data_IF_867327306039
#
_entry.id   IF_867327306039
#
_cell.length_a   1.000
_cell.length_b   1.000
_cell.length_c   1.000
_cell.angle_alpha   90.00
_cell.angle_beta   90.00
_cell.angle_gamma   90.00
#
_symmetry.space_group_name_H-M   'P 1'
#
loop_
_entity.id
_entity.type
_entity.pdbx_description
1 polymer ?
#
# COMPACT_ATOMS: atom_id res chain seq x y z
N UNK A 1 -26.38 -9.72 32.87
CA UNK A 1 -24.94 -9.13 32.95
C UNK A 1 -24.59 -7.93 32.36
N UNK A 2 -24.20 -6.95 32.78
CA UNK A 2 -23.64 -5.69 32.16
C UNK A 2 -22.66 -5.60 31.16
N UNK A 3 -22.82 -5.24 29.91
CA UNK A 3 -21.93 -4.83 28.71
C UNK A 3 -21.47 -3.30 29.41
N UNK A 4 -20.49 -3.33 30.17
CA UNK A 4 -19.75 -2.43 30.53
C UNK A 4 -18.32 -2.60 30.53
N UNK A 5 -17.71 -1.60 29.18
CA UNK A 5 -16.66 -2.12 29.34
C UNK A 5 -16.08 -2.90 28.48
N UNK A 6 -16.81 -2.96 27.16
CA UNK A 6 -15.96 -3.64 26.35
C UNK A 6 -15.96 -2.56 24.90
N UNK A 7 -14.76 -2.16 24.56
CA UNK A 7 -14.10 -0.89 23.77
C UNK A 7 -15.48 -0.90 22.46
N UNK A 8 -15.56 0.50 21.74
CA UNK A 8 -16.56 -0.10 20.50
C UNK A 8 -15.38 0.18 19.30
N UNK A 9 -15.59 -0.64 18.00
CA UNK A 9 -14.45 -0.08 16.81
C UNK A 9 -15.79 0.07 15.78
N UNK A 10 -15.50 0.90 15.23
CA UNK A 10 -16.21 1.26 13.92
C UNK A 10 -15.38 0.18 12.86
N UNK A 11 -15.91 -0.58 12.19
CA UNK A 11 -15.42 -1.20 10.77
C UNK A 11 -14.89 -0.05 9.64
N UNK A 12 -13.70 -0.33 9.26
CA UNK A 12 -13.49 0.47 7.56
C UNK A 12 -14.21 0.25 6.82
N UNK A 13 -14.59 -0.61 6.58
CA UNK A 13 -15.01 -1.69 5.03
C UNK A 13 -16.53 -1.31 4.91
N UNK A 14 -17.39 -1.58 5.75
CA UNK A 14 -18.76 -1.72 5.56
C UNK A 14 -19.46 -0.29 6.95
N UNK A 15 -18.45 0.10 8.22
CA UNK A 15 -18.52 0.94 8.80
C UNK A 15 -20.24 0.40 10.09
N UNK A 16 -19.81 -0.70 9.98
CA UNK A 16 -20.58 -1.67 11.54
C UNK A 16 -19.67 -0.68 12.74
N UNK A 17 -20.35 -0.68 13.90
CA UNK A 17 -20.01 -0.43 14.87
C UNK A 17 -20.01 -1.59 15.87
N UNK A 18 -18.75 -2.40 16.19
CA UNK A 18 -18.59 -3.51 16.67
C UNK A 18 -18.27 -3.35 18.18
N UNK A 19 -19.04 -3.94 19.25
CA UNK A 19 -18.19 -4.15 20.49
C UNK A 19 -17.03 -5.34 20.52
N UNK A 20 -15.81 -4.81 20.75
CA UNK A 20 -15.04 -6.56 20.94
C UNK A 20 -15.01 -6.06 22.23
N UNK A 21 -14.79 -8.07 22.26
CA UNK A 21 -14.56 -8.41 23.29
C UNK A 21 -13.19 -9.04 23.63
N UNK A 22 -12.98 -8.53 25.14
CA UNK A 22 -11.83 -8.89 25.99
C UNK A 22 -10.85 -10.14 24.85
N UNK A 23 -9.96 -9.65 24.02
CA UNK A 23 -8.82 -10.87 23.56
C UNK A 23 -7.62 -11.18 24.25
N UNK A 24 -7.75 -12.09 23.90
CA UNK A 24 -6.49 -12.99 24.54
C UNK A 24 -5.22 -13.46 23.70
N UNK A 25 -3.75 -13.13 24.04
CA UNK A 25 -2.73 -13.06 23.49
C UNK A 25 -2.43 -13.85 22.12
N UNK A 26 -2.97 -13.20 21.06
CA UNK A 26 -2.36 -14.01 19.83
C UNK A 26 -4.11 -14.51 19.10
N UNK A 27 -5.33 -13.64 19.80
CA UNK A 27 -6.43 -13.82 19.10
C UNK A 27 -6.92 -12.34 17.89
N UNK A 28 -7.05 -12.77 17.45
CA UNK A 28 -8.31 -11.33 16.38
C UNK A 28 -9.57 -11.50 16.45
N UNK A 29 -10.00 -10.11 16.23
CA UNK A 29 -11.50 -9.90 15.73
C UNK A 29 -11.60 -9.43 14.48
N UNK A 30 -12.43 -9.76 14.06
CA UNK A 30 -13.33 -9.68 12.72
C UNK A 30 -14.80 -9.44 12.48
N UNK A 31 -14.75 -8.87 11.98
CA UNK A 31 -16.65 -7.93 11.67
C UNK A 31 -17.42 -8.69 11.00
N UNK A 32 -18.33 -9.05 12.10
CA UNK A 32 -19.76 -10.16 11.28
C UNK A 32 -20.45 -9.89 10.33
N UNK A 33 -20.33 -8.70 9.56
CA UNK A 33 -20.91 -8.06 8.39
C UNK A 33 -20.05 -8.69 7.38
N UNK A 34 -18.66 -8.27 7.29
CA UNK A 34 -18.00 -7.94 5.85
C UNK A 34 -16.88 -9.15 6.23
N UNK A 35 -16.29 -9.56 7.75
CA UNK A 35 -15.38 -9.95 7.91
C UNK A 35 -13.61 -9.53 7.76
N UNK A 36 -13.95 -8.00 7.70
CA UNK A 36 -13.02 -7.09 7.59
C UNK A 36 -12.06 -7.30 8.96
N UNK A 37 -10.65 -7.84 9.15
CA UNK A 37 -10.04 -7.90 10.26
C UNK A 37 -10.17 -6.94 11.36
N UNK A 38 -10.62 -6.55 12.49
CA UNK A 38 -10.92 -5.35 13.35
C UNK A 38 -9.52 -5.12 14.23
N UNK A 39 -8.91 -5.73 14.73
CA UNK A 39 -7.67 -5.56 15.52
C UNK A 39 -7.22 -7.79 15.61
N UNK A 40 -6.08 -7.11 15.68
CA UNK A 40 -4.94 -8.46 15.70
C UNK A 40 -3.86 -7.68 17.12
N UNK A 41 -3.99 -9.12 18.13
CA UNK A 41 -3.05 -8.41 18.95
C UNK A 41 -1.54 -9.39 19.28
N UNK A 42 -0.46 -8.72 18.56
CA UNK A 42 0.77 -9.16 18.29
C UNK A 42 1.76 -8.85 19.77
N UNK A 43 2.36 -10.38 19.82
CA UNK A 43 3.28 -10.24 21.00
C UNK A 43 4.62 -9.89 20.77
N UNK A 44 5.46 -8.97 21.41
CA UNK A 44 6.73 -8.42 21.58
C UNK A 44 7.26 -7.42 20.45
N UNK A 45 6.22 -6.70 20.01
CA UNK A 45 5.85 -5.65 18.74
C UNK A 45 7.10 -4.81 18.89
N UNK A 46 7.10 -4.24 19.69
CA UNK A 46 8.57 -3.51 20.12
C UNK A 46 9.69 -3.83 19.81
N UNK A 47 9.99 -5.00 20.18
CA UNK A 47 11.51 -5.11 20.33
C UNK A 47 11.57 -5.73 18.52
N UNK A 48 10.75 -5.98 18.17
CA UNK A 48 10.76 -7.05 17.41
C UNK A 48 10.47 -5.65 15.99
N UNK A 49 10.17 -5.29 15.92
CA UNK A 49 10.29 -3.61 15.13
C UNK A 49 11.24 -2.98 15.33
N UNK A 50 12.31 -3.06 15.95
CA UNK A 50 13.37 -1.85 16.62
C UNK A 50 14.27 -2.54 15.57
N UNK A 51 14.96 -3.93 16.18
CA UNK A 51 15.36 -5.22 15.79
C UNK A 51 15.21 -5.12 13.70
N UNK A 52 14.24 -5.39 13.51
CA UNK A 52 13.98 -5.17 12.03
C UNK A 52 14.31 -4.33 11.23
N UNK A 53 14.01 -3.05 11.73
CA UNK A 53 14.26 -1.68 11.99
C UNK A 53 16.15 -1.38 11.04
N UNK A 54 16.45 -1.24 12.58
CA UNK A 54 18.24 -1.51 12.41
C UNK A 54 18.49 -2.47 11.30
N UNK A 55 17.96 -3.55 10.90
CA UNK A 55 18.40 -4.23 10.05
C UNK A 55 17.91 -3.86 8.61
N UNK A 56 17.11 -3.44 8.72
CA UNK A 56 16.62 -2.56 7.54
C UNK A 56 17.58 -1.47 6.70
N UNK A 57 18.27 -0.73 7.84
CA UNK A 57 18.67 0.18 7.70
C UNK A 57 20.53 0.00 7.27
N UNK A 58 20.69 -1.15 7.91
CA UNK A 58 22.57 -1.86 7.29
C UNK A 58 22.54 -2.40 6.03
N UNK A 59 20.79 -3.37 5.51
CA UNK A 59 21.19 -4.11 4.44
C UNK A 59 20.58 -2.55 3.38
N UNK A 60 19.42 -1.61 3.69
CA UNK A 60 19.88 -0.30 2.58
C UNK A 60 21.37 -0.04 2.39
N UNK A 61 21.93 0.34 3.53
CA UNK A 61 23.39 1.17 3.63
C UNK A 61 24.28 0.19 2.30
N UNK A 62 23.83 -0.98 2.72
CA UNK A 62 24.91 -2.08 1.89
C UNK A 62 24.67 -1.94 0.35
N UNK A 63 23.45 -1.81 0.32
CA UNK A 63 22.76 -2.21 -1.28
C UNK A 63 22.97 -1.02 -2.13
N UNK A 64 23.17 0.12 -0.92
CA UNK A 64 23.92 1.72 -1.74
C UNK A 64 25.35 1.38 -2.45
N UNK A 65 25.96 0.90 -1.45
CA UNK A 65 27.89 1.23 -1.50
C UNK A 65 28.37 0.37 -2.44
N UNK A 66 27.68 -0.83 -2.94
CA UNK A 66 28.21 -1.66 -3.44
C UNK A 66 27.63 -2.06 -4.65
N UNK A 67 28.31 -2.89 -5.79
CA UNK A 67 27.52 -2.82 -6.94
C UNK A 67 26.55 -4.17 -7.35
N UNK A 68 25.84 -3.24 -7.69
CA UNK A 68 24.46 -4.18 -7.68
C UNK A 68 24.05 -5.40 -9.11
N UNK A 69 24.94 -4.82 -10.09
CA UNK A 69 25.29 -5.83 -11.66
C UNK A 69 26.31 -5.43 -12.25
N UNK A 70 27.28 -6.25 -12.54
CA UNK A 70 28.28 -6.25 -13.27
C UNK A 70 28.05 -7.05 -14.96
N UNK A 71 28.20 -6.03 -16.08
CA UNK A 71 27.87 -6.53 -17.45
C UNK A 71 29.66 -7.00 -17.95
N UNK A 72 30.05 -7.87 -18.66
CA UNK A 72 31.23 -8.28 -19.28
C UNK A 72 31.04 -8.23 -20.58
N UNK A 73 31.85 -7.08 -20.69
CA UNK A 73 31.54 -7.04 -22.63
C UNK A 73 33.11 -6.47 -23.36
N UNK A 74 33.49 -7.72 -24.07
CA UNK A 74 35.14 -8.14 -24.48
C UNK A 74 36.45 -7.49 -23.35
N UNK A 75 36.09 -8.35 -22.10
CA UNK A 75 36.53 -8.52 -21.04
C UNK A 75 36.22 -7.63 -20.44
N UNK A 76 36.19 -6.75 -20.65
CA UNK A 76 35.50 -5.24 -19.56
C UNK A 76 33.99 -5.24 -18.77
N UNK A 77 34.43 -5.02 -17.35
CA UNK A 77 33.60 -5.24 -16.83
C UNK A 77 32.91 -3.58 -16.14
N UNK A 78 31.82 -3.75 -16.38
CA UNK A 78 31.13 -1.92 -15.63
C UNK A 78 30.26 -2.32 -14.73
N UNK A 79 30.46 -1.98 -13.67
CA UNK A 79 29.49 -2.13 -12.56
C UNK A 79 28.48 -1.05 -12.24
N UNK A 80 27.55 -1.27 -12.19
CA UNK A 80 26.41 -0.58 -11.92
C UNK A 80 26.12 -0.49 -10.83
N UNK A 81 25.91 0.72 -10.10
CA UNK A 81 25.68 0.46 -8.46
C UNK A 81 24.32 1.75 -8.42
N UNK A 82 23.24 1.37 -7.75
CA UNK A 82 22.15 2.00 -7.43
C UNK A 82 22.04 3.34 -7.26
N UNK A 83 22.89 4.28 -6.81
CA UNK A 83 22.97 5.56 -6.65
C UNK A 83 23.36 6.24 -8.08
N UNK A 84 24.66 5.68 -9.03
CA UNK A 84 24.78 5.62 -10.28
C UNK A 84 23.71 6.47 -11.18
N UNK A 85 22.40 5.35 -11.06
CA UNK A 85 21.11 5.31 -11.70
C UNK A 85 20.66 6.86 -12.14
N UNK A 86 21.09 7.74 -10.56
CA UNK A 86 20.93 9.27 -10.99
C UNK A 86 21.90 10.26 -11.95
N UNK A 87 22.94 9.75 -11.95
CA UNK A 87 23.88 10.44 -13.12
C UNK A 87 23.18 9.92 -14.29
N UNK A 88 23.14 8.79 -14.37
CA UNK A 88 22.56 8.19 -16.13
C UNK A 88 21.46 8.62 -16.06
N UNK A 89 20.08 8.92 -15.31
CA UNK A 89 18.79 9.65 -15.79
C UNK A 89 19.00 11.25 -15.92
N UNK A 90 19.66 12.22 -15.29
CA UNK A 90 20.41 13.36 -15.36
C UNK A 90 20.80 13.87 -16.83
N UNK A 91 21.92 12.56 -17.24
CA UNK A 91 22.39 13.02 -18.34
C UNK A 91 21.08 13.01 -19.68
N UNK A 92 20.32 12.28 -19.43
CA UNK A 92 19.04 12.05 -20.66
C UNK A 92 17.77 13.05 -19.77
N UNK A 93 17.72 14.13 -19.36
CA UNK A 93 16.74 15.24 -19.35
C UNK A 93 15.76 14.44 -19.18
N UNK A 94 16.15 13.45 -17.73
CA UNK A 94 14.89 12.70 -17.76
C UNK A 94 14.34 12.73 -15.78
N UNK A 95 14.93 13.95 -15.43
CA UNK A 95 14.96 14.21 -14.03
C UNK A 95 13.63 13.73 -13.07
N UNK A 96 12.56 13.95 -13.58
CA UNK A 96 11.63 13.33 -12.81
C UNK A 96 11.39 12.04 -12.76
N UNK A 97 11.93 11.12 -13.72
CA UNK A 97 11.59 9.42 -13.43
C UNK A 97 13.08 9.44 -12.06
N UNK A 98 13.92 9.70 -12.54
CA UNK A 98 15.25 9.74 -11.65
C UNK A 98 14.79 10.28 -9.73
N UNK A 99 14.09 11.59 -9.75
CA UNK A 99 13.44 11.37 -8.61
C UNK A 99 12.69 10.55 -8.01
N UNK A 100 11.56 10.32 -9.08
CA UNK A 100 10.69 9.06 -8.39
C UNK A 100 11.16 7.96 -7.85
N UNK A 101 12.31 7.17 -8.35
CA UNK A 101 13.14 6.39 -8.06
C UNK A 101 13.93 6.67 -6.86
N UNK A 102 14.58 7.04 -6.68
CA UNK A 102 15.23 7.79 -5.59
C UNK A 102 14.64 8.16 -4.68
N UNK A 103 13.02 8.67 -4.47
CA UNK A 103 12.11 9.14 -3.54
C UNK A 103 11.36 7.94 -3.29
N UNK A 104 11.35 6.96 -4.14
CA UNK A 104 10.24 5.89 -3.40
C UNK A 104 11.10 4.18 -3.19
N UNK A 105 12.58 4.46 -3.30
CA UNK A 105 13.07 2.94 -3.28
C UNK A 105 14.37 3.60 -1.96
N UNK A 106 14.56 4.79 -1.65
CA UNK A 106 15.38 5.47 -0.78
C UNK A 106 14.59 5.98 0.10
N UNK A 107 14.00 7.18 -0.31
CA UNK A 107 13.95 8.15 0.60
C UNK A 107 12.80 7.92 1.19
N UNK A 108 11.71 7.71 0.75
CA UNK A 108 10.58 7.47 1.54
C UNK A 108 10.66 5.82 2.26
N UNK A 109 11.60 4.96 1.92
CA UNK A 109 11.69 3.87 2.64
C UNK A 109 12.60 4.20 4.50
N UNK A 110 13.56 5.20 3.93
CA UNK A 110 14.71 5.56 5.05
C UNK A 110 13.50 6.64 6.05
N UNK A 111 12.68 7.42 5.75
CA UNK A 111 11.84 7.99 6.23
C UNK A 111 10.96 6.78 6.97
N UNK A 112 9.90 6.40 6.73
CA UNK A 112 9.31 5.35 7.42
C UNK A 112 10.03 4.68 8.50
N UNK A 113 11.01 3.97 7.51
CA UNK A 113 11.61 3.03 9.22
C UNK A 113 12.47 4.13 10.19
N UNK A 114 12.99 4.62 9.71
CA UNK A 114 13.18 5.49 10.74
C UNK A 114 12.40 6.76 11.71
N UNK A 115 11.09 6.75 11.21
CA UNK A 115 9.88 7.34 11.97
C UNK A 115 9.32 5.72 12.83
N UNK A 116 8.99 4.84 12.62
CA UNK A 116 8.20 3.79 13.20
C UNK A 116 9.70 3.49 14.48
N UNK A 117 10.62 3.31 13.87
CA UNK A 117 11.56 3.44 14.91
C UNK A 117 11.83 4.10 16.04
N UNK A 118 11.95 5.06 15.74
CA UNK A 118 11.51 6.09 16.83
C UNK A 118 10.40 6.62 17.74
N UNK A 119 9.08 6.07 17.15
CA UNK A 119 7.96 5.96 17.65
C UNK A 119 7.66 4.84 18.60
N UNK A 120 8.28 3.21 17.97
CA UNK A 120 8.45 2.09 19.12
C UNK A 120 9.20 2.32 20.60
N UNK A 121 10.27 3.05 19.75
CA UNK A 121 11.10 3.56 21.02
C UNK A 121 10.55 4.59 21.94
N UNK A 122 10.20 5.48 21.70
CA UNK A 122 9.50 6.43 22.28
C UNK A 122 8.12 5.92 23.35
N UNK A 123 7.44 4.54 22.27
CA UNK A 123 6.28 4.14 22.82
C UNK A 123 6.57 2.97 24.07
N UNK A 124 8.09 2.46 24.20
CA UNK A 124 8.49 1.61 25.22
C UNK A 124 9.07 2.54 26.22
N UNK A 125 9.64 3.70 26.35
CA UNK A 125 9.57 4.66 27.25
C UNK A 125 8.63 5.42 27.96
N UNK A 126 7.23 4.54 27.48
CA UNK A 126 6.42 5.61 28.16
C UNK A 126 6.20 4.08 28.87
N UNK A 127 6.29 4.12 30.51
CA UNK A 127 6.01 3.51 31.16
C UNK A 127 4.63 4.03 31.68
N UNK A 128 3.22 3.01 31.58
CA UNK A 128 2.31 3.53 31.73
C UNK A 128 2.34 3.20 33.34
N UNK A 129 2.44 4.23 34.27
CA UNK A 129 1.91 3.73 36.08
C UNK A 129 0.57 4.51 35.61
N UNK A 130 -0.14 2.84 35.70
CA UNK A 130 -1.53 2.96 35.78
C UNK A 130 -1.71 3.44 37.16
N UNK A 131 -2.28 4.67 37.50
CA UNK A 131 -3.00 4.78 38.55
C UNK A 131 -4.14 4.27 38.68
N UNK A 132 -4.35 4.36 40.45
CA UNK A 132 -5.46 3.29 40.80
C UNK A 132 -6.88 3.52 40.18
N UNK A 133 -7.08 4.96 39.61
CA UNK A 133 -7.92 5.53 39.40
C UNK A 133 -8.63 5.44 37.84
N UNK A 134 -8.15 4.66 37.04
CA UNK A 134 -8.57 4.27 36.04
C UNK A 134 -8.29 5.38 34.71
N UNK A 135 -7.41 6.45 35.18
CA UNK A 135 -7.60 7.50 34.31
C UNK A 135 -5.83 7.49 33.64
N UNK A 136 -5.84 7.16 32.35
CA UNK A 136 -5.22 7.03 31.46
C UNK A 136 -4.26 8.57 31.81
N UNK A 137 -3.57 8.67 32.19
CA UNK A 137 -2.63 10.02 31.80
C UNK A 137 -2.71 10.29 30.44
N UNK A 138 -2.17 11.40 30.04
CA UNK A 138 -2.41 11.53 28.81
C UNK A 138 -0.96 11.77 28.61
N UNK A 139 -0.26 11.19 27.61
CA UNK A 139 1.61 11.34 27.56
C UNK A 139 1.77 12.10 27.32
N UNK A 140 3.18 12.63 27.89
CA UNK A 140 3.45 14.17 26.95
C UNK A 140 3.91 14.31 25.49
N UNK A 141 2.51 13.89 24.96
CA UNK A 141 2.76 13.63 23.77
C UNK A 141 2.64 14.65 22.39
N UNK A 142 4.01 15.27 22.15
CA UNK A 142 4.30 16.15 21.02
C UNK A 142 3.44 16.55 20.38
N UNK A 143 3.13 17.40 19.69
CA UNK A 143 2.48 17.76 18.34
C UNK A 143 3.50 16.97 17.01
N UNK A 144 4.52 16.95 16.81
CA UNK A 144 5.72 16.15 16.20
C UNK A 144 5.74 14.58 16.33
N UNK A 145 4.94 14.24 18.03
CA UNK A 145 4.58 12.50 17.86
C UNK A 145 2.94 12.24 17.10
N UNK A 146 1.99 13.16 17.05
CA UNK A 146 1.04 12.91 16.36
C UNK A 146 1.36 12.82 14.75
N UNK A 147 2.21 13.53 14.48
CA UNK A 147 2.23 13.89 13.19
C UNK A 147 3.07 12.83 12.37
N UNK A 148 4.28 12.69 13.09
CA UNK A 148 5.04 11.20 12.80
C UNK A 148 3.76 9.55 12.64
N UNK A 149 3.20 9.84 13.50
CA UNK A 149 1.62 8.34 13.45
C UNK A 149 1.07 8.71 11.97
N UNK A 150 1.04 10.22 11.71
CA UNK A 150 -0.07 9.99 10.79
C UNK A 150 0.61 9.78 9.45
N UNK A 151 2.24 10.57 9.39
CA UNK A 151 3.12 10.08 8.27
C UNK A 151 3.08 8.86 8.20
N UNK A 152 3.38 8.13 9.11
CA UNK A 152 3.62 6.82 8.93
C UNK A 152 2.43 5.83 8.17
N UNK A 153 1.10 6.27 8.84
CA UNK A 153 0.07 5.66 8.10
C UNK A 153 -0.33 6.16 6.86
N UNK A 154 0.17 7.01 6.11
CA UNK A 154 -0.17 7.56 5.15
C UNK A 154 0.64 7.50 3.57
N UNK A 155 1.56 7.20 4.53
CA UNK A 155 2.93 6.57 3.62
C UNK A 155 3.21 5.34 3.30
N UNK A 156 2.64 4.38 3.95
CA UNK A 156 2.95 3.18 4.28
C UNK A 156 2.58 2.10 3.07
N UNK A 157 1.38 2.76 2.71
CA UNK A 157 1.16 1.90 1.05
C UNK A 157 2.01 2.36 -0.17
N UNK A 158 2.39 3.06 0.38
CA UNK A 158 3.63 3.90 -0.59
C UNK A 158 4.93 3.02 -0.47
N UNK A 159 5.04 2.12 0.60
CA UNK A 159 6.68 1.63 0.15
C UNK A 159 6.37 0.71 -0.86
N UNK A 160 7.14 0.75 -1.70
CA UNK A 160 7.09 0.03 -2.96
C UNK A 160 8.32 -0.63 -3.30
N UNK A 161 8.99 -1.14 -2.19
CA UNK A 161 10.54 -1.95 -2.13
C UNK A 161 10.00 -3.47 -2.89
N UNK A 162 9.44 -3.86 -2.14
CA UNK A 162 9.11 -5.06 -2.49
C UNK A 162 8.54 -5.24 -4.19
N UNK A 163 7.86 -4.51 -5.12
CA UNK A 163 7.46 -4.48 -5.91
C UNK A 163 8.45 -3.87 -7.13
N UNK A 164 9.41 -2.69 -6.91
CA UNK A 164 11.00 -2.27 -7.06
C UNK A 164 11.78 -3.64 -7.06
N UNK A 165 11.96 -4.45 -6.11
CA UNK A 165 12.76 -5.70 -6.40
C UNK A 165 12.14 -6.90 -7.77
N UNK A 166 11.32 -6.86 -7.93
CA UNK A 166 9.94 -7.95 -8.85
C UNK A 166 10.57 -6.71 -9.89
N UNK A 167 10.39 -5.63 -10.48
CA UNK A 167 10.68 -4.73 -11.62
C UNK A 167 12.15 -5.42 -11.64
N UNK A 168 12.77 -5.05 -11.16
CA UNK A 168 14.58 -5.83 -11.13
C UNK A 168 14.73 -6.94 -11.91
N UNK A 169 14.05 -7.87 -10.76
CA UNK A 169 14.21 -9.24 -11.93
C UNK A 169 13.51 -9.01 -13.03
N UNK A 170 12.27 -9.01 -13.24
CA UNK A 170 12.17 -8.59 -14.82
C UNK A 170 13.13 -8.26 -15.72
N UNK A 171 13.20 -6.96 -15.10
CA UNK A 171 14.51 -6.70 -16.05
C UNK A 171 15.91 -7.00 -16.39
N UNK A 172 16.20 -7.95 -15.34
CA UNK A 172 17.51 -9.08 -15.59
C UNK A 172 16.99 -10.16 -16.52
N UNK A 173 15.38 -10.18 -16.76
CA UNK A 173 15.37 -11.55 -17.48
C UNK A 173 15.61 -11.29 -18.72
N UNK A 174 15.17 -9.51 -18.94
CA UNK A 174 14.84 -8.93 -20.34
C UNK A 174 16.16 -8.89 -20.80
N UNK A 175 17.19 -8.44 -19.88
CA UNK A 175 18.83 -8.18 -20.47
C UNK A 175 19.40 -9.48 -20.95
N UNK A 176 19.08 -10.70 -19.86
CA UNK A 176 20.13 -11.78 -19.80
C UNK A 176 19.99 -12.47 -21.20
N UNK A 177 18.76 -12.14 -21.75
CA UNK A 177 17.99 -12.75 -23.24
C UNK A 177 19.32 -12.40 -24.26
N UNK A 178 19.28 -11.58 -24.07
CA UNK A 178 20.51 -10.93 -24.72
C UNK A 178 22.13 -10.69 -24.39
N UNK A 179 22.78 -10.62 -23.01
CA UNK A 179 24.04 -10.49 -22.44
C UNK A 179 24.31 -11.12 -21.31
N UNK A 180 25.31 -11.96 -21.11
CA UNK A 180 25.86 -12.51 -20.36
C UNK A 180 25.87 -11.07 -18.90
N UNK A 181 25.06 -11.77 -17.68
CA UNK A 181 24.82 -10.86 -16.85
C UNK A 181 25.07 -11.43 -15.49
N UNK A 182 26.14 -11.14 -14.70
CA UNK A 182 26.66 -11.53 -13.41
C UNK A 182 25.94 -10.38 -12.55
N UNK A 183 25.25 -11.28 -11.14
CA UNK A 183 24.59 -10.39 -10.02
C UNK A 183 26.02 -10.08 -9.11
N UNK A 184 25.42 -8.60 -8.56
CA UNK A 184 26.73 -8.09 -7.38
C UNK A 184 26.10 -8.31 -6.05
N UNK A 185 27.14 -8.28 -5.20
CA UNK A 185 26.73 -7.96 -3.97
C UNK A 185 25.68 -7.19 -3.42
N UNK A 186 25.13 -6.09 -4.14
CA UNK A 186 23.93 -5.60 -3.77
C UNK A 186 22.76 -5.67 -4.11
N UNK A 187 22.58 -6.99 -4.86
CA UNK A 187 21.26 -7.86 -5.58
C UNK A 187 20.76 -8.19 -4.40
N UNK A 188 21.83 -8.97 -3.56
CA UNK A 188 21.58 -10.06 -2.13
C UNK A 188 20.66 -9.77 -1.13
N UNK A 189 22.17 -7.79 -0.77
CA UNK A 189 21.66 -7.38 -0.22
C UNK A 189 19.95 -6.70 -0.10
N UNK A 190 20.13 -6.15 -1.09
CA UNK A 190 18.41 -5.53 -1.59
C UNK A 190 17.51 -6.71 -1.47
N UNK A 191 17.32 -7.56 -1.76
CA UNK A 191 16.61 -8.90 -1.91
C UNK A 191 16.14 -8.80 -0.32
N UNK A 192 17.45 -8.82 0.85
CA UNK A 192 17.15 -8.98 2.41
C UNK A 192 16.76 -8.05 2.76
N UNK A 193 16.66 -6.76 2.16
CA UNK A 193 16.32 -5.46 2.62
C UNK A 193 15.09 -5.30 2.19
N UNK A 194 14.24 -6.09 1.18
CA UNK A 194 13.11 -5.96 0.59
C UNK A 194 12.06 -6.46 1.59
N UNK A 195 12.64 -7.74 1.95
CA UNK A 195 12.09 -8.86 2.94
C UNK A 195 11.95 -8.17 4.16
N UNK A 196 12.93 -7.33 4.65
CA UNK A 196 13.09 -7.13 5.80
C UNK A 196 12.31 -5.96 6.42
N UNK A 197 11.96 -4.99 5.24
CA UNK A 197 11.06 -3.83 5.26
C UNK A 197 9.44 -4.81 5.47
N UNK A 198 9.27 -5.49 4.51
CA UNK A 198 7.70 -6.31 4.17
C UNK A 198 7.57 -6.93 5.40
N UNK A 199 8.36 -7.27 6.61
CA UNK A 199 8.51 -7.82 7.60
C UNK A 199 7.99 -6.95 8.91
N UNK A 200 8.79 -5.82 8.70
CA UNK A 200 8.91 -4.81 9.78
C UNK A 200 7.52 -4.26 9.80
N UNK A 201 6.94 -3.78 7.94
CA UNK A 201 5.68 -3.41 8.31
C UNK A 201 4.64 -4.12 8.55
N UNK A 202 4.85 -5.84 8.23
CA UNK A 202 3.86 -6.21 9.08
C UNK A 202 3.37 -6.55 10.59
N UNK A 203 5.17 -6.35 11.50
CA UNK A 203 4.98 -7.02 12.73
C UNK A 203 4.77 -5.45 13.27
N UNK A 204 4.80 -4.63 13.09
CA UNK A 204 4.42 -3.22 13.33
C UNK A 204 2.87 -2.87 13.90
N UNK A 205 2.42 -3.68 14.69
CA UNK A 205 1.04 -3.58 15.18
C UNK A 205 1.04 -1.66 15.70
N UNK A 206 0.15 -1.01 14.71
CA UNK A 206 -0.19 0.15 14.73
C UNK A 206 -1.63 0.76 15.89
N UNK A 207 -2.15 -0.22 16.01
CA UNK A 207 -3.55 -0.43 17.21
C UNK A 207 -2.29 -0.10 18.59
N UNK A 208 -1.80 -1.25 18.51
CA UNK A 208 -1.16 -1.24 19.73
C UNK A 208 -0.25 0.14 20.04
N UNK A 209 0.63 0.33 18.79
CA UNK A 209 1.09 1.90 18.94
C UNK A 209 0.41 3.09 19.30
N UNK A 210 -0.80 3.04 18.57
CA UNK A 210 -1.86 3.83 18.93
C UNK A 210 -2.53 4.47 20.17
N UNK A 211 -2.66 2.66 20.65
CA UNK A 211 -3.43 2.90 22.36
C UNK A 211 -2.58 3.15 23.49
N UNK A 212 -1.35 2.95 22.43
CA UNK A 212 -0.26 2.94 23.97
C UNK A 212 0.33 4.88 23.80
N UNK A 213 0.19 5.26 22.92
CA UNK A 213 0.39 6.68 23.40
C UNK A 213 -0.37 7.48 22.93
N UNK A 214 -1.63 7.11 22.65
CA UNK A 214 -2.69 7.47 22.31
C UNK A 214 -4.30 7.17 22.51
N UNK A 215 -4.63 6.52 23.53
CA UNK A 215 -5.56 5.73 24.16
C UNK A 215 -7.07 6.05 23.41
N UNK A 216 -7.59 5.15 22.91
CA UNK A 216 -9.20 5.49 22.27
C UNK A 216 -9.86 5.68 23.08
N UNK A 217 -10.79 6.80 22.75
CA UNK A 217 -11.72 7.80 23.61
C UNK A 217 -13.40 7.17 23.76
N UNK A 218 -13.78 6.67 24.50
CA UNK A 218 -14.93 6.42 24.12
C UNK A 218 -16.17 7.37 24.10
N UNK A 219 -17.35 7.00 23.09
CA UNK A 219 -18.12 8.06 23.08
C UNK A 219 -19.71 7.48 23.56
N UNK A 220 -20.32 8.24 24.33
CA UNK A 220 -20.90 7.48 24.98
C UNK A 220 -22.73 7.17 24.58
N UNK A 221 -22.90 8.02 23.19
CA UNK A 221 -23.96 7.98 22.61
C UNK A 221 -23.91 6.74 20.75
N UNK A 222 -22.85 6.41 21.09
CA UNK A 222 -22.97 5.25 19.84
C UNK A 222 -23.12 3.96 20.82
N UNK A 223 -23.50 3.35 20.02
CA UNK A 223 -24.04 1.49 20.61
C UNK A 223 -23.30 0.85 19.19
N UNK A 224 -23.12 -0.49 19.63
CA UNK A 224 -22.73 -1.64 18.86
C UNK A 224 -24.03 -1.83 18.26
N UNK A 225 -23.59 -2.60 16.95
CA UNK A 225 -24.77 -2.21 15.69
C UNK A 225 -25.16 -0.99 15.08
N UNK A 226 -24.56 0.38 15.46
CA UNK A 226 -24.64 1.50 15.04
C UNK A 226 -23.83 1.39 13.49
N UNK A 227 -24.81 2.16 12.46
CA UNK A 227 -23.74 1.95 11.21
C UNK A 227 -23.41 3.34 10.72
N UNK A 228 -22.63 3.67 9.59
CA UNK A 228 -22.07 4.67 8.89
C UNK A 228 -23.09 5.96 8.68
N UNK A 229 -24.34 5.23 8.65
CA UNK A 229 -25.64 5.66 8.31
C UNK A 229 -26.49 6.24 9.35
N UNK A 230 -25.91 5.84 10.41
CA UNK A 230 -26.90 6.62 11.44
C UNK A 230 -27.04 7.79 11.74
N UNK A 231 -25.41 8.56 11.37
CA UNK A 231 -25.60 9.88 11.57
C UNK A 231 -25.32 10.38 12.74
N UNK A 232 -24.91 9.11 14.37
CA UNK A 232 -24.59 9.53 15.33
C UNK A 232 -23.27 9.62 15.56
N UNK A 233 -22.29 9.47 14.86
CA UNK A 233 -21.19 9.21 15.17
C UNK A 233 -19.89 9.99 13.24
N UNK A 234 -18.72 10.40 13.85
CA UNK A 234 -17.83 10.57 12.87
C UNK A 234 -16.66 9.43 12.52
N UNK A 235 -16.39 8.51 12.35
CA UNK A 235 -15.14 7.59 12.16
C UNK A 235 -13.93 8.85 11.35
N UNK A 236 -12.97 8.75 12.17
CA UNK A 236 -11.68 8.97 11.42
C UNK A 236 -11.26 7.96 10.39
N UNK A 237 -10.68 8.40 9.17
CA UNK A 237 -10.20 7.16 8.21
C UNK A 237 -8.93 7.01 8.73
N UNK A 238 -8.02 7.79 9.49
CA UNK A 238 -6.65 7.65 9.56
C UNK A 238 -6.62 6.40 10.88
N UNK A 239 -6.72 6.95 11.85
CA UNK A 239 -6.62 6.54 13.37
C UNK A 239 -8.30 5.49 13.57
N UNK A 240 -9.03 5.36 13.15
CA UNK A 240 -10.39 4.71 13.20
C UNK A 240 -11.14 5.39 14.61
N UNK A 241 -10.85 6.39 15.32
CA UNK A 241 -11.33 6.85 16.23
C UNK A 241 -12.93 7.39 16.28
N UNK A 242 -13.75 6.70 16.97
CA UNK A 242 -15.25 7.49 16.89
C UNK A 242 -15.35 8.74 17.65
N UNK A 243 -15.80 9.75 16.63
CA UNK A 243 -16.08 11.40 17.36
C UNK A 243 -17.58 11.94 17.07
N UNK A 244 -17.89 12.72 17.64
CA UNK A 244 -19.29 13.21 17.60
C UNK A 244 -19.54 13.81 16.63
N UNK A 245 -20.45 13.86 16.12
CA UNK A 245 -21.10 14.98 14.50
C UNK A 245 -21.47 16.44 14.92
N UNK A 246 -21.55 16.89 16.20
CA UNK A 246 -22.00 18.25 17.38
C UNK A 246 -20.68 18.71 17.84
N UNK A 247 -20.95 20.19 17.33
CA UNK A 247 -19.89 20.77 18.54
C UNK A 247 -20.50 20.44 19.83
N UNK A 248 -19.22 19.45 20.34
CA UNK A 248 -19.28 19.81 22.27
C UNK A 248 -18.15 21.50 22.23
N UNK A 249 -18.66 21.65 23.18
CA UNK A 249 -17.72 22.92 24.07
C UNK A 249 -16.60 22.97 24.22
N UNK A 250 -15.90 21.49 23.81
CA UNK A 250 -14.35 21.57 23.93
C UNK A 250 -13.58 21.24 23.25
N UNK A 251 -14.75 20.87 21.87
CA UNK A 251 -13.55 20.41 20.40
C UNK A 251 -14.56 20.81 19.39
N UNK A 252 -13.40 20.89 18.55
CA UNK A 252 -14.18 21.49 16.93
C UNK A 252 -14.76 19.78 16.28
N UNK A 253 -15.83 19.95 15.77
CA UNK A 253 -16.44 18.47 15.33
C UNK A 253 -15.66 18.18 13.60
N UNK A 254 -15.04 19.26 12.96
CA UNK A 254 -14.07 18.85 11.66
C UNK A 254 -12.77 18.43 12.41
N UNK A 255 -12.20 17.99 13.45
CA UNK A 255 -10.78 17.34 13.87
C UNK A 255 -10.79 16.16 14.47
N UNK A 256 -10.37 14.87 14.65
CA UNK A 256 -10.25 13.75 15.51
C UNK A 256 -9.70 14.56 16.63
N UNK A 257 -10.41 14.12 17.70
CA UNK A 257 -9.82 13.82 18.81
C UNK A 257 -8.59 13.25 19.20
N UNK A 258 -8.19 11.66 18.52
CA UNK A 258 -7.23 10.75 18.64
C UNK A 258 -6.20 11.59 18.19
N UNK A 259 -6.18 12.11 16.80
CA UNK A 259 -4.92 12.25 15.76
C UNK A 259 -5.00 13.44 15.44
N UNK A 260 -5.88 14.31 15.67
CA UNK A 260 -6.20 15.70 15.00
C UNK A 260 -5.83 15.92 13.42
N UNK A 261 -6.60 14.77 12.73
CA UNK A 261 -7.16 14.71 11.42
C UNK A 261 -8.12 15.34 11.33
N UNK A 262 -8.22 16.45 9.80
CA UNK A 262 -9.82 16.59 9.04
C UNK A 262 -10.74 15.35 9.21
N UNK A 263 -11.72 15.76 10.11
CA UNK A 263 -12.82 14.79 9.85
C UNK A 263 -13.59 15.17 8.82
N UNK A 264 -14.33 14.41 7.73
CA UNK A 264 -15.32 14.67 6.72
C UNK A 264 -16.71 13.56 6.91
N UNK A 265 -17.60 14.40 6.92
CA UNK A 265 -19.01 13.66 7.23
C UNK A 265 -19.40 12.46 6.05
N UNK A 266 -19.95 11.73 6.30
CA UNK A 266 -19.86 10.73 4.95
C UNK A 266 -20.68 10.86 4.56
N UNK A 267 -19.95 11.24 2.67
CA UNK A 267 -21.00 11.84 1.73
C UNK A 267 -20.53 10.88 0.80
N UNK A 268 -21.46 10.13 0.30
CA UNK A 268 -21.33 8.97 -0.86
C UNK A 268 -21.90 9.84 -2.68
N UNK A 269 -22.23 10.88 -2.15
CA UNK A 269 -21.88 11.47 -4.04
C UNK A 269 -21.03 12.21 -4.22
N UNK A 270 -20.14 13.25 -3.10
CA UNK A 270 -19.09 13.59 -3.09
C UNK A 270 -17.62 12.34 -3.61
N UNK A 271 -17.98 11.44 -2.72
CA UNK A 271 -16.79 10.53 -2.85
C UNK A 271 -16.85 9.57 -4.25
N UNK A 272 -18.20 9.42 -4.54
CA UNK A 272 -18.18 8.69 -6.09
C UNK A 272 -18.20 10.09 -7.15
N UNK A 273 -18.41 11.37 -7.17
CA UNK A 273 -17.78 12.41 -7.89
C UNK A 273 -16.24 11.78 -8.19
N UNK A 274 -15.59 12.64 -6.95
CA UNK A 274 -14.12 12.55 -6.77
C UNK A 274 -13.22 11.48 -7.76
N UNK A 275 -13.89 10.11 -7.36
CA UNK A 275 -13.45 9.21 -7.56
C UNK A 275 -13.18 8.49 -8.86
N UNK A 276 -14.71 9.15 -9.61
CA UNK A 276 -14.91 9.08 -10.56
C UNK A 276 -14.32 10.43 -11.74
N UNK A 277 -14.19 11.12 -11.36
CA UNK A 277 -12.89 12.38 -11.94
C UNK A 277 -11.76 11.63 -12.32
N UNK A 278 -11.04 10.89 -11.11
CA UNK A 278 -9.65 10.39 -11.19
C UNK A 278 -9.79 9.26 -12.30
N UNK A 279 -10.68 8.05 -11.97
CA UNK A 279 -10.52 6.79 -12.99
C UNK A 279 -10.69 7.47 -14.53
N UNK A 280 -12.11 9.02 -14.98
CA UNK A 280 -11.55 9.30 -15.75
C UNK A 280 -10.73 9.98 -16.62
N UNK A 281 -9.98 10.38 -16.04
CA UNK A 281 -8.28 11.04 -16.39
C UNK A 281 -8.03 10.14 -16.36
N UNK A 282 -7.56 9.36 -15.90
CA UNK A 282 -6.70 7.52 -15.81
C UNK A 282 -7.08 6.95 -17.14
N UNK A 283 -8.49 6.91 -17.79
CA UNK A 283 -8.64 6.55 -19.03
C UNK A 283 -8.17 7.10 -19.70
N UNK A 284 -8.31 8.75 -20.21
CA UNK A 284 -7.62 9.29 -20.99
C UNK A 284 -6.58 9.66 -21.14
N UNK A 285 -5.62 9.21 -19.78
CA UNK A 285 -4.10 9.53 -20.13
C UNK A 285 -3.62 7.94 -20.55
N UNK A 286 -4.60 6.82 -20.04
CA UNK A 286 -3.92 5.60 -20.66
C UNK A 286 -4.05 5.84 -22.16
N UNK A 287 -4.62 6.48 -23.05
CA UNK A 287 -4.44 6.42 -24.45
C UNK A 287 -3.30 6.94 -24.86
N UNK A 288 -2.55 7.55 -24.79
CA UNK A 288 -1.11 8.67 -25.35
C UNK A 288 -0.18 7.48 -24.30
N UNK A 289 -0.68 6.95 -23.23
CA UNK A 289 0.36 6.36 -22.69
C UNK A 289 0.58 4.79 -23.52
N UNK A 290 -0.40 4.59 -24.14
CA UNK A 290 -0.21 3.29 -25.14
C UNK A 290 0.28 3.47 -26.52
N UNK A 291 0.05 4.49 -27.38
CA UNK A 291 0.37 4.90 -28.64
C UNK A 291 1.30 5.73 -28.64
N UNK A 292 2.17 6.38 -27.50
CA UNK A 292 3.14 6.98 -27.52
C UNK A 292 4.91 6.10 -27.44
N UNK A 293 5.85 5.81 -27.84
CA UNK A 293 6.59 5.33 -27.75
C UNK A 293 7.46 5.18 -26.36
N UNK A 294 7.62 4.32 -25.77
CA UNK A 294 7.67 3.86 -24.16
C UNK A 294 9.48 3.92 -24.22
N UNK A 295 10.00 3.30 -25.10
CA UNK A 295 11.46 3.69 -25.27
C UNK A 295 12.06 3.91 -26.76
N UNK A 296 13.09 4.65 -26.78
CA UNK A 296 13.86 4.90 -27.84
C UNK A 296 15.49 3.87 -27.79
N UNK A 297 15.88 3.33 -28.86
CA UNK A 297 16.75 2.48 -28.77
C UNK A 297 17.65 3.06 -29.88
N UNK A 298 19.41 3.35 -29.88
CA UNK A 298 19.68 3.91 -30.65
C UNK A 298 20.53 2.87 -30.82
N UNK A 299 20.89 2.84 -32.17
CA UNK A 299 21.87 2.00 -32.98
C UNK A 299 22.60 2.15 -33.66
N UNK A 300 23.87 2.60 -33.86
CA UNK A 300 24.95 2.58 -35.33
C UNK A 300 24.14 4.29 -36.06
N UNK A 301 24.33 5.15 -35.03
CA UNK A 301 23.06 6.63 -35.25
C UNK A 301 22.08 6.29 -35.93
N UNK A 302 20.88 5.11 -36.01
CA UNK A 302 19.59 4.84 -35.92
C UNK A 302 18.61 4.94 -34.93
N UNK A 303 17.67 5.76 -34.53
CA UNK A 303 17.13 5.53 -33.69
C UNK A 303 15.37 5.31 -33.23
N UNK A 304 15.57 3.64 -33.40
CA UNK A 304 14.21 3.33 -33.20
C UNK A 304 13.25 3.52 -32.44
N UNK A 305 12.10 4.04 -32.08
CA UNK A 305 11.07 4.03 -30.95
C UNK A 305 10.60 2.62 -31.17
N UNK A 306 9.74 2.41 -29.93
CA UNK A 306 9.28 0.98 -29.55
C UNK A 306 8.37 1.35 -28.85
N UNK A 307 6.93 1.03 -28.62
CA UNK A 307 6.06 1.14 -28.06
C UNK A 307 5.79 -0.28 -26.69
N UNK A 308 4.91 0.25 -26.01
CA UNK A 308 4.98 -1.24 -25.09
C UNK A 308 4.39 -2.38 -25.72
N UNK A 309 3.47 -2.31 -26.99
CA UNK A 309 2.63 -3.09 -27.54
C UNK A 309 4.25 -3.65 -29.06
N UNK A 310 4.64 -3.07 -29.18
CA UNK A 310 6.23 -2.74 -30.19
C UNK A 310 6.86 -4.21 -29.68
N UNK A 311 7.17 -3.87 -28.43
CA UNK A 311 8.28 -4.13 -27.35
C UNK A 311 7.50 -5.98 -26.75
N UNK A 312 6.15 -6.25 -26.67
CA UNK A 312 5.43 -7.08 -26.81
C UNK A 312 5.78 -8.28 -27.75
N UNK A 313 5.69 -7.64 -29.23
CA UNK A 313 5.79 -8.04 -30.46
C UNK A 313 7.17 -8.78 -31.02
N UNK A 314 7.92 -7.90 -30.50
CA UNK A 314 8.93 -7.92 -30.60
C UNK A 314 9.99 -9.33 -30.16
N UNK A 315 9.52 -9.32 -28.55
CA UNK A 315 9.91 -10.63 -27.75
C UNK A 315 9.29 -12.08 -28.01
N UNK A 316 7.92 -11.56 -28.41
CA UNK A 316 7.01 -12.85 -28.85
C UNK A 316 7.91 -13.38 -30.79
N UNK A 317 8.51 -12.60 -31.30
CA UNK A 317 8.84 -13.02 -32.39
C UNK A 317 10.78 -13.59 -32.06
N UNK A 318 10.91 -13.52 -31.31
CA UNK A 318 12.36 -14.27 -30.84
C UNK A 318 12.11 -15.79 -29.75
N UNK A 319 10.51 -15.94 -29.58
CA UNK A 319 10.19 -17.07 -29.05
C UNK A 319 9.92 -17.29 -27.79
N UNK A 320 10.53 -15.82 -27.10
CA UNK A 320 10.29 -16.05 -25.37
C UNK A 320 8.92 -15.20 -24.63
N UNK A 321 7.60 -16.48 -25.55
CA UNK A 321 6.42 -16.46 -25.17
C UNK A 321 6.42 -16.07 -23.70
N UNK A 322 6.81 -16.92 -22.76
CA UNK A 322 6.72 -16.32 -21.46
C UNK A 322 6.86 -14.84 -20.78
N UNK A 323 7.86 -14.42 -21.65
CA UNK A 323 8.50 -12.82 -20.88
C UNK A 323 7.33 -12.01 -21.71
N UNK A 324 6.78 -12.47 -23.06
CA UNK A 324 6.10 -11.50 -23.68
C UNK A 324 4.69 -11.48 -23.05
N UNK A 325 3.72 -12.61 -22.47
CA UNK A 325 3.04 -12.43 -21.63
C UNK A 325 2.80 -11.96 -20.09
N UNK A 326 3.76 -12.14 -19.77
CA UNK A 326 4.33 -11.36 -18.47
C UNK A 326 3.92 -9.86 -18.65
N UNK A 327 4.93 -9.23 -19.28
CA UNK A 327 4.79 -7.88 -19.99
C UNK A 327 3.55 -7.09 -20.49
N UNK A 328 2.62 -7.70 -21.45
CA UNK A 328 1.52 -7.75 -21.94
C UNK A 328 0.44 -7.86 -20.45
N UNK A 329 0.56 -8.61 -19.81
CA UNK A 329 -0.59 -8.49 -18.45
C UNK A 329 -0.15 -7.24 -17.67
N UNK A 330 1.01 -6.93 -17.13
CA UNK A 330 1.63 -5.99 -16.13
C UNK A 330 1.10 -4.84 -16.65
N UNK A 331 1.33 -4.64 -18.18
CA UNK A 331 1.52 -2.85 -18.96
C UNK A 331 0.02 -3.17 -19.48
N UNK A 332 -0.89 -3.93 -19.84
CA UNK A 332 -2.03 -3.74 -20.63
C UNK A 332 -3.28 -4.34 -19.91
N UNK A 333 -3.39 -5.44 -19.66
CA UNK A 333 -4.17 -6.41 -19.05
C UNK A 333 -4.51 -5.75 -17.67
N UNK A 334 -3.54 -5.67 -16.54
CA UNK A 334 -3.81 -5.29 -14.99
C UNK A 334 -4.30 -4.42 -15.33
N UNK A 335 -4.02 -2.43 -15.84
CA UNK A 335 -4.66 -0.95 -15.46
C UNK A 335 -5.69 -1.38 -16.21
N UNK A 336 -6.14 -2.04 -17.33
CA UNK A 336 -7.26 -2.20 -17.75
C UNK A 336 -8.78 -2.66 -17.09
N UNK A 337 -7.92 -3.52 -16.10
CA UNK A 337 -9.05 -4.27 -15.46
C UNK A 337 -9.53 -3.71 -14.38
N UNK A 338 -8.28 -2.92 -13.89
CA UNK A 338 -8.08 -2.05 -12.76
C UNK A 338 -9.32 -1.20 -13.18
N UNK A 339 -8.83 -0.52 -13.76
CA UNK A 339 -10.19 0.72 -14.57
C UNK A 339 -11.71 0.14 -14.67
N UNK A 340 -12.03 -0.65 -15.30
CA UNK A 340 -12.97 -1.00 -16.10
C UNK A 340 -14.13 -1.68 -14.30
N UNK A 341 -12.81 -2.44 -13.11
CA UNK A 341 -13.71 -2.97 -12.03
C UNK A 341 -14.07 -1.57 -11.67
N UNK A 342 -12.96 -0.26 -11.37
CA UNK A 342 -13.56 0.68 -10.89
C UNK A 342 -14.78 1.32 -11.37
N UNK A 343 -14.78 1.36 -12.80
CA UNK A 343 -16.14 1.99 -13.41
C UNK A 343 -17.68 1.33 -13.01
N UNK A 344 -17.28 0.22 -12.87
CA UNK A 344 -18.22 -0.88 -12.26
C UNK A 344 -18.67 -0.35 -11.21
N UNK A 345 -17.93 -0.68 -10.15
CA UNK A 345 -18.13 -0.28 -8.80
C UNK A 345 -19.02 0.91 -8.67
N UNK A 346 -18.20 1.97 -9.66
CA UNK A 346 -18.75 3.75 -9.52
C UNK A 346 -20.57 3.43 -10.06
N UNK A 347 -20.51 2.88 -11.19
CA UNK A 347 -21.87 3.07 -11.71
C UNK A 347 -22.78 1.90 -10.81
N UNK A 348 -22.64 0.92 -10.55
CA UNK A 348 -23.40 0.47 -9.12
C UNK A 348 -23.61 0.72 -8.03
N UNK A 349 -22.64 1.78 -7.28
CA UNK A 349 -22.64 2.23 -5.89
C UNK A 349 -23.71 3.53 -6.37
N UNK A 350 -23.89 3.90 -7.24
CA UNK A 350 -24.99 5.44 -7.84
C UNK A 350 -26.58 4.60 -7.63
N UNK A 351 -26.62 3.00 -8.14
CA UNK A 351 -27.30 2.99 -8.49
C UNK A 351 -28.60 2.09 -7.11
N UNK A 352 -27.38 2.14 -5.99
CA UNK A 352 -27.74 1.28 -5.13
C UNK A 352 -28.79 0.98 -4.11
N UNK A 353 -29.94 1.57 -4.26
CA UNK A 353 -30.90 1.88 -3.70
C UNK A 353 -31.68 1.20 -2.88
N UNK A 354 -31.92 -0.34 -3.51
CA UNK A 354 -32.69 -1.47 -2.82
C UNK A 354 -31.32 -2.76 -2.91
N UNK A 355 -30.24 -3.07 -2.02
CA UNK A 355 -29.10 -4.01 -2.94
C UNK A 355 -29.39 -4.61 -1.40
N UNK A 356 -29.21 -6.51 -1.83
CA UNK A 356 -29.15 -7.13 -1.13
C UNK A 356 -27.53 -6.95 0.04
N UNK A 357 -27.04 -7.63 1.00
CA UNK A 357 -26.02 -8.22 1.68
C UNK A 357 -25.07 -8.96 0.74
N UNK A 358 -25.56 -9.57 -0.07
CA UNK A 358 -24.61 -10.63 -0.78
C UNK A 358 -24.02 -9.75 -1.92
N UNK A 359 -24.80 -9.07 -2.50
CA UNK A 359 -24.55 -7.99 -3.71
C UNK A 359 -23.45 -7.22 -3.38
N UNK A 360 -23.33 -6.41 -1.85
CA UNK A 360 -22.98 -5.64 -1.59
C UNK A 360 -20.97 -6.27 -0.89
N UNK A 361 -21.14 -7.87 0.00
CA UNK A 361 -20.26 -8.39 -0.56
C UNK A 361 -19.33 -8.84 -1.84
N UNK A 362 -19.90 -9.31 -2.63
CA UNK A 362 -19.29 -9.17 -4.03
C UNK A 362 -18.81 -7.92 -4.61
N UNK A 363 -19.24 -7.00 -4.06
CA UNK A 363 -18.57 -6.29 -4.69
C UNK A 363 -17.16 -5.75 -4.05
N UNK A 364 -17.56 -5.59 -2.47
CA UNK A 364 -16.47 -5.84 -1.66
C UNK A 364 -14.89 -6.33 -1.90
N UNK A 365 -15.09 -7.45 -2.47
CA UNK A 365 -14.55 -8.58 -2.96
C UNK A 365 -13.35 -7.94 -4.01
N UNK A 366 -14.48 -7.25 -4.84
CA UNK A 366 -13.98 -6.99 -6.22
C UNK A 366 -12.91 -5.51 -5.68
N UNK A 367 -13.33 -5.24 -4.96
CA UNK A 367 -12.71 -3.80 -4.48
C UNK A 367 -11.29 -4.52 -3.61
N UNK A 368 -11.58 -4.92 -2.74
CA UNK A 368 -9.81 -5.77 -2.37
C UNK A 368 -9.26 -6.32 -3.17
N UNK A 369 -10.00 -6.74 -4.12
CA UNK A 369 -9.10 -7.23 -5.30
C UNK A 369 -8.23 -5.90 -6.52
N UNK A 370 -8.73 -4.88 -6.75
CA UNK A 370 -8.23 -3.96 -7.20
C UNK A 370 -7.16 -3.32 -5.80
N UNK A 371 -7.50 -3.07 -4.54
CA UNK A 371 -6.60 -2.99 -3.40
C UNK A 371 -5.33 -3.39 -3.63
N UNK A 372 -5.54 -5.07 -3.95
CA UNK A 372 -4.22 -5.90 -3.85
C UNK A 372 -3.46 -5.77 -5.08
N UNK A 373 -4.12 -5.49 -6.17
CA UNK A 373 -3.70 -5.45 -7.73
C UNK A 373 -2.87 -4.09 -7.74
N UNK A 374 -3.43 -3.07 -6.75
CA UNK A 374 -2.99 -1.34 -7.36
C UNK A 374 -1.42 -1.52 -6.86
N UNK A 375 -0.88 -1.92 -6.25
CA UNK A 375 0.67 -1.56 -5.84
C UNK A 375 0.87 -2.21 -6.82
N UNK A 376 0.94 -3.54 -7.61
CA UNK A 376 1.39 -4.25 -8.59
C UNK A 376 1.58 -2.67 -9.92
N UNK A 377 0.65 -2.19 -10.23
CA UNK A 377 0.50 -1.33 -11.23
C UNK A 377 1.83 -0.89 -11.09
N UNK A 378 2.70 -0.24 -10.40
CA UNK A 378 3.84 0.32 -10.42
C UNK A 378 5.00 -0.46 -11.26
N UNK A 379 5.23 -1.89 -11.28
CA UNK A 379 6.36 -2.48 -11.69
C UNK A 379 7.19 -1.95 -13.19
N UNK A 380 5.76 -1.74 -13.85
CA UNK A 380 6.71 -1.55 -15.11
C UNK A 380 7.61 -0.28 -15.52
N UNK A 381 7.10 1.13 -14.29
CA UNK A 381 7.98 2.29 -14.36
C UNK A 381 9.18 1.77 -13.86
N UNK A 382 9.14 1.32 -12.59
CA UNK A 382 10.34 0.66 -12.44
C UNK A 382 11.05 -0.31 -13.42
N UNK A 383 10.92 -0.65 -14.25
CA UNK A 383 11.08 -1.71 -15.25
C UNK A 383 11.59 -1.11 -16.68
N UNK A 384 11.11 -0.16 -17.27
CA UNK A 384 11.49 1.02 -17.99
C UNK A 384 12.38 1.82 -17.05
N UNK A 385 12.63 2.42 -15.93
CA UNK A 385 13.26 3.29 -15.29
C UNK A 385 15.17 2.36 -15.45
N UNK A 386 14.83 0.93 -14.58
CA UNK A 386 16.11 0.35 -14.32
C UNK A 386 16.75 -0.04 -15.47
N UNK A 387 15.75 -0.46 -16.72
CA UNK A 387 16.34 -0.77 -18.23
C UNK A 387 17.03 0.54 -19.05
N UNK A 388 16.67 1.93 -18.47
CA UNK A 388 17.58 2.98 -19.02
C UNK A 388 18.38 3.13 -18.18
N UNK A 389 19.03 2.60 -16.48
CA UNK A 389 19.76 2.63 -15.57
C UNK A 389 21.06 2.04 -16.33
N UNK A 390 20.71 0.74 -16.85
CA UNK A 390 21.30 -0.47 -16.83
C UNK A 390 21.80 -0.57 -18.24
N UNK A 391 20.73 -0.20 -19.04
CA UNK A 391 21.22 -0.68 -20.45
C UNK A 391 21.73 0.91 -21.17
N UNK A 392 23.15 1.30 -20.82
CA UNK A 392 24.00 2.46 -21.01
C UNK A 392 25.01 1.88 -21.52
N UNK A 393 25.86 1.30 -22.55
CA UNK A 393 26.53 1.07 -23.42
C UNK A 393 27.02 2.09 -23.89
N UNK A 394 28.76 2.40 -23.43
CA UNK A 394 29.49 3.57 -23.82
C UNK A 394 29.55 3.37 -25.81
N UNK A 395 28.87 4.72 -26.33
CA UNK A 395 29.00 4.66 -27.46
C UNK A 395 28.03 3.17 -28.63
N UNK A 396 27.85 2.33 -28.18
CA UNK A 396 27.28 1.40 -29.32
C UNK A 396 25.68 1.17 -29.02
N UNK A 397 25.01 1.02 -27.77
CA UNK A 397 23.46 1.29 -27.72
C UNK A 397 23.39 2.08 -26.24
N UNK A 398 22.21 2.99 -26.92
CA UNK A 398 21.54 3.46 -25.53
C UNK A 398 20.12 3.31 -25.89
N UNK A 399 19.03 3.25 -24.07
CA UNK A 399 18.14 2.70 -24.32
C UNK A 399 17.40 4.21 -23.55
N UNK A 400 17.08 5.17 -24.18
CA UNK A 400 16.16 6.99 -23.57
C UNK A 400 14.77 6.20 -23.06
N UNK A 401 14.52 6.42 -22.32
CA UNK A 401 12.83 6.25 -21.91
C UNK A 401 12.04 7.59 -22.79
N UNK A 402 10.46 6.88 -23.12
CA UNK A 402 9.97 8.05 -24.15
C UNK A 402 9.38 8.47 -23.17
N UNK A 403 7.97 9.26 -24.26
CA UNK A 403 6.95 10.31 -23.34
C UNK A 403 6.06 9.32 -23.27
N UNK A 404 6.03 8.26 -23.08
CA UNK A 404 4.66 7.49 -23.21
C UNK A 404 5.17 6.90 -21.10
N UNK A 405 5.98 6.90 -20.71
CA UNK A 405 6.43 6.71 -19.64
C UNK A 405 5.38 7.56 -18.22
N UNK A 406 5.97 9.01 -18.82
CA UNK A 406 5.31 9.91 -18.12
C UNK A 406 3.40 10.08 -18.03
N UNK A 407 3.43 9.31 -18.99
CA UNK A 407 1.76 9.32 -19.38
C UNK A 407 1.46 7.80 -18.21
N UNK A 408 1.96 7.08 -18.62
CA UNK A 408 1.89 5.86 -17.84
C UNK A 408 2.03 5.85 -16.17
N UNK A 409 3.12 6.94 -15.43
CA UNK A 409 3.21 7.04 -14.46
C UNK A 409 1.85 7.77 -13.89
N UNK A 410 1.47 8.61 -14.58
CA UNK A 410 0.39 9.64 -14.26
C UNK A 410 -0.96 8.34 -14.42
N UNK A 411 -1.41 7.55 -14.96
CA UNK A 411 -2.13 6.62 -15.04
C UNK A 411 -1.92 5.52 -14.28
N UNK A 412 -1.14 5.48 -13.38
CA UNK A 412 -0.86 4.61 -12.13
C UNK A 412 -1.49 5.42 -10.98
N UNK A 413 -0.95 6.76 -10.83
CA UNK A 413 -0.85 7.60 -9.69
C UNK A 413 -2.33 7.78 -9.85
N UNK A 414 -3.05 8.52 -10.76
CA UNK A 414 -4.46 8.77 -10.92
C UNK A 414 -5.67 7.26 -10.43
N UNK A 415 -4.82 6.54 -10.87
CA UNK A 415 -5.96 5.14 -10.09
C UNK A 415 -5.67 4.65 -8.94
N UNK A 416 -4.16 5.13 -8.69
CA UNK A 416 -4.03 4.79 -7.34
C UNK A 416 -4.84 5.68 -5.77
N UNK A 417 -5.32 6.88 -6.57
CA UNK A 417 -5.60 7.64 -5.85
C UNK A 417 -7.30 7.53 -5.49
N UNK A 418 -8.00 7.19 -7.28
CA UNK A 418 -8.98 6.77 -7.48
C UNK A 418 -9.69 5.77 -6.02
N UNK A 419 -8.66 4.87 -6.30
CA UNK A 419 -8.88 3.57 -5.27
C UNK A 419 -8.82 4.09 -3.88
N UNK A 420 -8.21 5.25 -3.32
CA UNK A 420 -7.83 5.47 -1.74
C UNK A 420 -9.13 6.50 -1.93
N UNK A 421 -9.36 7.12 -2.75
CA UNK A 421 -10.45 8.16 -1.99
C UNK A 421 -12.02 7.69 -2.08
N UNK A 422 -12.14 6.09 -2.58
CA UNK A 422 -13.29 5.35 -3.33
C UNK A 422 -13.72 5.15 -1.80
N UNK A 423 -14.52 5.08 -0.76
CA UNK A 423 -14.83 4.62 0.31
C UNK A 423 -15.48 3.58 0.19
N UNK A 424 -15.17 2.40 0.56
CA UNK A 424 -16.00 0.95 0.18
C UNK A 424 -17.75 0.96 1.48
N UNK A 425 -17.75 2.17 2.10
CA UNK A 425 -19.04 1.69 3.15
C UNK A 425 -20.17 2.34 1.98
N UNK A 426 -19.59 2.68 0.82
CA UNK A 426 -20.34 3.60 -0.27
C UNK A 426 -21.45 2.13 -0.42
N UNK A 427 -21.08 1.03 -0.66
CA UNK A 427 -21.21 -0.19 -1.23
C UNK A 427 -22.47 -0.95 -0.37
N UNK A 428 -22.36 -0.50 1.02
CA UNK A 428 -23.41 -0.80 2.31
C UNK A 428 -24.78 0.24 2.61
N UNK A 429 -25.63 0.27 2.10
CA UNK A 429 -26.68 1.40 1.59
C UNK A 429 -27.96 1.15 2.99
N UNK A 430 -27.98 -0.61 3.15
CA UNK A 430 -28.58 -1.08 4.15
C UNK A 430 -28.46 -1.04 5.60
N UNK A 431 -29.25 -0.07 6.33
CA UNK A 431 -29.55 0.06 7.64
C UNK A 431 -28.93 -1.69 8.56
N UNK A 432 -28.13 -1.45 9.51
CA UNK A 432 -27.86 -2.63 10.46
C UNK A 432 -29.10 -3.63 10.89
N UNK A 433 -29.55 -4.83 10.65
CA UNK A 433 -30.93 -5.49 11.64
C UNK A 433 -30.63 -5.31 13.00
N UNK A 434 -31.57 -4.93 13.46
CA UNK A 434 -31.96 -4.73 14.92
C UNK A 434 -31.42 -5.80 15.89
N UNK A 435 -30.98 -5.15 17.28
CA UNK A 435 -29.79 -5.47 18.10
C UNK A 435 -29.93 -6.71 18.76
N UNK A 436 -30.94 -7.65 18.44
CA UNK A 436 -31.34 -9.10 19.68
C UNK A 436 -30.71 -10.62 19.18
N UNK A 437 -30.08 -10.28 17.97
CA UNK A 437 -28.93 -11.18 17.40
C UNK A 437 -27.46 -11.30 17.78
N UNK A 438 -26.97 -11.57 19.15
CA UNK A 438 -25.39 -11.43 19.62
C UNK A 438 -24.64 -10.91 18.45
N UNK A 439 -24.48 -9.68 18.33
CA UNK A 439 -23.52 -8.80 17.57
C UNK A 439 -21.89 -9.30 18.36
N UNK A 440 -21.90 -10.66 18.58
CA UNK A 440 -20.81 -10.81 19.74
C UNK A 440 -19.64 -11.52 18.28
N UNK A 441 -18.18 -10.92 18.14
CA UNK A 441 -17.43 -10.72 17.11
C UNK A 441 -17.13 -12.07 17.28
N UNK A 442 -16.60 -13.19 16.15
CA UNK A 442 -16.06 -14.47 16.62
C UNK A 442 -14.42 -14.31 16.59
N UNK A 443 -14.07 -15.28 17.54
CA UNK A 443 -12.74 -15.28 17.69
C UNK A 443 -12.13 -15.95 16.02
N UNK A 444 -10.65 -14.71 15.40
CA UNK A 444 -10.18 -15.95 14.03
C UNK A 444 -9.27 -15.85 14.82
N UNK A 445 -8.37 -17.29 14.03
CA UNK A 445 -7.07 -16.99 14.34
C UNK A 445 -6.43 -15.97 13.60
N UNK A 446 -5.03 -15.79 14.61
CA UNK A 446 -4.06 -14.93 13.29
C UNK A 446 -3.92 -15.29 12.48
N UNK A 447 -4.26 -14.25 11.30
CA UNK A 447 -3.08 -14.82 9.91
C UNK A 447 -2.42 -14.88 9.76
N UNK A 448 -1.59 -16.02 10.06
CA UNK A 448 0.30 -16.28 9.94
C UNK A 448 0.20 -17.81 10.38
N UNK A 449 -0.43 -18.58 10.75
CA UNK A 449 -0.22 -19.66 10.63
C UNK A 449 -0.46 -20.83 9.32
N UNK A 450 0.20 -21.08 8.55
CA UNK A 450 -0.44 -21.92 7.45
C UNK A 450 -0.60 -23.22 8.35
N UNK A 451 -1.69 -23.90 8.19
CA UNK A 451 -2.30 -25.58 8.22
C UNK A 451 -1.39 -26.21 7.78
N UNK A 452 -0.78 -27.15 8.71
CA UNK A 452 -0.04 -28.74 7.95
C UNK A 452 -1.62 -29.28 7.55
N UNK A 453 -0.43 -30.11 6.43
CA UNK A 453 -1.66 -30.81 5.63
C UNK A 453 -1.92 -31.63 6.59
N UNK A 454 -3.03 -32.05 6.52
CA UNK A 454 -3.04 -33.92 7.38
C UNK A 454 -3.00 -34.45 5.89
N UNK A 455 -2.26 -35.69 6.41
CA UNK A 455 -2.42 -36.85 6.04
C UNK A 455 -3.41 -37.84 6.36
N UNK A 456 -4.14 -38.07 5.17
CA UNK A 456 -5.15 -39.24 5.30
C UNK A 456 -4.19 -40.50 5.54
N UNK A 457 -4.46 -40.98 6.84
CA UNK A 457 -4.07 -42.13 7.00
C UNK A 457 -5.93 -43.20 6.42
N UNK A 458 -5.83 -44.13 5.24
CA UNK A 458 -6.84 -44.98 4.97
C UNK A 458 -5.95 -46.49 4.36
N UNK A 459 -5.48 -47.31 5.33
CA UNK A 459 -6.68 -48.21 5.25
C UNK A 459 -7.19 -49.21 4.71
#
# INVERSE_FOLDING_TARGET
>A
MAVRDSALISCRECGLVCAIPNLEHGQGAACPRCGHTLLTHVKNTHTNVLAYGLSCGIMLALSCFFPFMSIRVQGLSNDIVLLNALSVFHYFDNDVLAAMLIFTVVVLPVLTITAMMYLFFKASRVFSSSLPDGSVTRSNANQWTQFLCRFVLRVEPWLLVDIFFVGVLVSIVKIAAMTDVSLGPAFWTFFLYAHLVLKCSRVADKQWLWDRLFPTQSYAHVHAGDTHLSQTHLVCRLCSQINPTHASSQHDPKTCQRCGSGLQAFNPSNILTTSAALVTTAIILYIPANLYPMMYTTSFGSSAASTIMDGVILIWQLGSYPIALIILTASIIVPITKMLILVHLLIKAKSSRKQSARDALIRLKQYRFIEIIGRWSMIDIFVVAILTALVQFHQLMSITPGPAVFYFALVVVFTLLATHTFDPRVLWQTEAVSADDNCAVSPAPASGQQTPIKQEKHG
#
